data_IF_798369630299
#
_entry.id   IF_798369630299
#
_cell.length_a   1.000
_cell.length_b   1.000
_cell.length_c   1.000
_cell.angle_alpha   90.00
_cell.angle_beta   90.00
_cell.angle_gamma   90.00
#
_symmetry.space_group_name_H-M   'P 1'
#
loop_
_entity.id
_entity.type
_entity.pdbx_description
1 polymer ?
#
# COMPACT_ATOMS: atom_id res chain seq x y z
N UNK A 1 -15.16 5.30 -39.93
CA UNK A 1 -15.34 5.92 -38.55
C UNK A 1 -15.18 5.28 -37.99
N UNK A 2 -14.10 4.90 -37.29
CA UNK A 2 -13.14 4.15 -35.84
C UNK A 2 -13.15 5.06 -34.70
N UNK A 3 -14.43 5.24 -33.68
CA UNK A 3 -14.50 5.87 -32.51
C UNK A 3 -13.91 4.76 -31.62
N UNK A 4 -12.92 5.02 -30.95
CA UNK A 4 -12.33 4.11 -29.86
C UNK A 4 -12.28 4.77 -28.37
N UNK A 5 -13.37 3.92 -27.81
CA UNK A 5 -14.10 4.76 -26.72
C UNK A 5 -12.97 4.54 -25.10
N UNK A 6 -12.57 5.55 -24.85
CA UNK A 6 -11.19 5.82 -23.95
C UNK A 6 -11.60 4.89 -22.43
N UNK A 7 -13.07 4.54 -21.72
CA UNK A 7 -13.40 3.41 -20.92
C UNK A 7 -14.69 2.74 -21.29
N UNK A 8 -14.28 1.41 -20.53
CA UNK A 8 -15.27 0.05 -21.03
C UNK A 8 -16.14 0.01 -20.36
N UNK A 9 -16.95 1.08 -19.35
CA UNK A 9 -17.86 1.26 -18.70
C UNK A 9 -18.85 2.30 -19.85
N UNK A 10 -18.77 3.51 -20.64
CA UNK A 10 -19.62 4.25 -20.93
C UNK A 10 -19.32 3.76 -22.71
N UNK A 11 -19.34 2.45 -22.95
CA UNK A 11 -19.41 1.23 -24.11
C UNK A 11 -21.01 1.56 -23.80
N UNK A 12 -21.11 0.70 -22.86
CA UNK A 12 -22.79 0.10 -22.67
C UNK A 12 -23.92 0.78 -22.77
N UNK A 13 -23.39 2.25 -22.24
CA UNK A 13 -24.54 3.11 -22.51
C UNK A 13 -24.50 3.75 -23.68
N UNK A 14 -23.55 4.18 -24.65
CA UNK A 14 -23.77 4.74 -25.84
C UNK A 14 -23.80 3.52 -26.80
N UNK A 15 -24.05 1.71 -26.68
CA UNK A 15 -24.42 1.07 -27.71
C UNK A 15 -26.15 1.55 -27.67
N UNK A 16 -26.66 1.76 -26.36
CA UNK A 16 -28.50 1.90 -26.25
C UNK A 16 -28.47 2.91 -26.81
N UNK A 17 -27.91 3.90 -26.67
CA UNK A 17 -28.52 5.41 -27.90
C UNK A 17 -28.03 5.38 -29.43
N UNK A 18 -26.61 4.94 -29.69
CA UNK A 18 -26.67 4.65 -31.33
C UNK A 18 -27.36 3.44 -31.84
N UNK A 19 -27.89 2.49 -31.36
CA UNK A 19 -28.91 1.42 -31.92
C UNK A 19 -29.69 2.08 -32.45
N UNK A 20 -30.57 3.85 -31.88
CA UNK A 20 -31.46 4.47 -32.43
C UNK A 20 -31.45 5.19 -33.63
N UNK A 21 -30.13 4.73 -34.22
CA UNK A 21 -30.31 5.42 -35.46
C UNK A 21 -30.00 4.73 -36.93
N UNK A 22 -30.85 5.13 -37.90
CA UNK A 22 -30.70 4.66 -39.09
C UNK A 22 -29.33 4.36 -39.53
N UNK A 23 -28.56 3.14 -39.70
CA UNK A 23 -27.48 2.82 -40.39
C UNK A 23 -26.21 2.60 -39.65
N UNK A 24 -26.32 1.60 -38.65
CA UNK A 24 -24.95 1.54 -37.90
C UNK A 24 -25.58 -0.23 -38.15
N UNK A 25 -24.09 -0.67 -38.99
CA UNK A 25 -24.49 -2.59 -39.58
C UNK A 25 -24.30 -3.53 -38.42
N UNK A 26 -23.55 -3.13 -37.39
CA UNK A 26 -22.87 -4.06 -36.02
C UNK A 26 -22.02 -3.57 -35.44
N UNK A 27 -22.80 -3.65 -34.05
CA UNK A 27 -21.71 -3.78 -32.62
C UNK A 27 -21.59 -4.78 -32.09
N UNK A 28 -20.71 -5.82 -32.61
CA UNK A 28 -19.84 -6.44 -31.89
C UNK A 28 -19.96 -6.34 -30.47
N UNK A 29 -21.19 -6.61 -29.44
CA UNK A 29 -20.04 -6.27 -28.38
C UNK A 29 -19.53 -7.65 -27.69
N UNK A 30 -18.27 -7.72 -27.73
CA UNK A 30 -17.87 -8.51 -27.00
C UNK A 30 -17.64 -8.59 -25.58
N UNK A 31 -19.40 -8.70 -25.04
CA UNK A 31 -19.34 -8.40 -23.11
C UNK A 31 -18.90 -9.66 -22.99
N UNK A 32 -18.76 -10.90 -22.81
CA UNK A 32 -18.14 -12.04 -22.71
C UNK A 32 -16.91 -12.06 -22.13
N UNK A 33 -16.03 -11.71 -23.13
CA UNK A 33 -14.42 -11.37 -22.98
C UNK A 33 -14.18 -9.81 -22.57
N UNK A 34 -15.28 -9.09 -22.33
CA UNK A 34 -14.85 -7.88 -20.98
C UNK A 34 -15.04 -8.37 -19.81
N UNK A 35 -16.18 -9.24 -19.57
CA UNK A 35 -16.53 -10.03 -18.07
C UNK A 35 -15.70 -10.84 -17.53
N UNK A 36 -15.11 -11.58 -18.81
CA UNK A 36 -13.81 -12.37 -17.94
C UNK A 36 -12.69 -11.70 -17.93
N UNK A 37 -12.04 -10.82 -18.57
CA UNK A 37 -11.18 -9.61 -18.42
C UNK A 37 -11.46 -9.04 -16.72
N UNK A 38 -12.54 -8.77 -16.46
CA UNK A 38 -12.92 -7.51 -15.14
C UNK A 38 -13.13 -8.87 -14.28
N UNK A 39 -13.14 -10.14 -14.23
CA UNK A 39 -13.20 -11.47 -13.40
C UNK A 39 -11.70 -11.95 -12.56
N UNK A 40 -10.85 -11.96 -13.98
CA UNK A 40 -9.35 -12.04 -14.15
C UNK A 40 -8.71 -11.00 -13.18
N UNK A 41 -9.29 -9.93 -13.16
CA UNK A 41 -8.65 -8.72 -13.11
C UNK A 41 -9.26 -8.70 -11.55
N UNK A 42 -10.24 -9.17 -10.99
CA UNK A 42 -10.70 -9.17 -9.55
C UNK A 42 -9.84 -10.12 -8.65
N UNK A 43 -10.15 -11.55 -9.35
CA UNK A 43 -8.97 -12.77 -9.09
C UNK A 43 -7.78 -11.93 -8.79
N UNK A 44 -6.93 -11.51 -9.40
CA UNK A 44 -5.33 -11.05 -9.13
C UNK A 44 -5.65 -10.22 -8.10
N UNK A 45 -6.34 -8.91 -7.94
CA UNK A 45 -6.18 -8.47 -6.94
C UNK A 45 -6.82 -8.75 -5.78
N UNK A 46 -7.52 -10.12 -5.69
CA UNK A 46 -7.75 -10.97 -4.38
C UNK A 46 -6.57 -11.52 -3.70
N UNK A 47 -6.13 -12.34 -4.61
CA UNK A 47 -4.89 -12.74 -4.30
C UNK A 47 -3.56 -12.02 -4.25
N UNK A 48 -3.50 -10.76 -4.62
CA UNK A 48 -2.75 -9.81 -4.52
C UNK A 48 -2.97 -8.83 -3.03
N UNK A 49 -4.04 -9.03 -2.25
CA UNK A 49 -4.09 -8.63 -0.71
C UNK A 49 -4.08 -10.05 -0.12
N UNK A 50 -4.31 -11.05 -0.16
CA UNK A 50 -3.87 -12.13 0.42
C UNK A 50 -2.27 -11.85 0.77
N UNK A 51 -1.26 -11.98 -0.25
CA UNK A 51 -0.06 -11.93 -0.21
C UNK A 51 0.66 -10.70 0.84
N UNK A 52 -0.19 -9.17 -0.03
CA UNK A 52 -0.08 -8.36 1.20
C UNK A 52 -0.22 -8.68 2.97
N UNK A 53 -0.81 -9.60 2.57
CA UNK A 53 -1.53 -9.90 4.37
C UNK A 53 -0.29 -10.70 5.10
N UNK A 54 0.01 -11.43 4.22
CA UNK A 54 1.15 -12.37 4.90
C UNK A 54 2.46 -11.90 4.95
N UNK A 55 3.29 -10.74 3.97
CA UNK A 55 4.30 -10.09 4.11
C UNK A 55 3.94 -9.43 5.47
N UNK A 56 3.07 -8.62 5.58
CA UNK A 56 2.60 -7.94 7.04
C UNK A 56 2.17 -8.48 8.06
N UNK A 57 1.91 -9.57 7.97
CA UNK A 57 2.51 -10.56 9.17
C UNK A 57 3.26 -11.04 9.56
N UNK A 58 4.61 -10.99 8.13
CA UNK A 58 5.87 -11.53 8.31
C UNK A 58 6.70 -10.72 9.11
N UNK A 59 6.39 -9.05 8.16
CA UNK A 59 6.84 -7.87 9.42
C UNK A 59 6.89 -7.73 10.87
N UNK A 60 5.65 -7.89 11.28
CA UNK A 60 5.15 -8.00 12.59
C UNK A 60 5.95 -9.03 13.52
N UNK A 61 6.14 -10.53 12.87
CA UNK A 61 6.88 -11.46 13.85
C UNK A 61 8.26 -11.09 13.71
N UNK A 62 8.73 -10.60 12.57
CA UNK A 62 10.09 -9.85 12.53
C UNK A 62 10.25 -8.68 13.38
N UNK A 63 9.51 -7.53 13.90
CA UNK A 63 9.45 -7.10 14.69
C UNK A 63 9.47 -7.05 16.40
N UNK A 64 8.90 -8.61 16.28
CA UNK A 64 8.72 -8.78 17.91
C UNK A 64 9.76 -9.67 18.11
N UNK A 65 10.57 -10.02 17.36
CA UNK A 65 11.91 -11.14 17.92
C UNK A 65 12.70 -10.08 17.45
N UNK A 66 12.93 -8.99 16.85
CA UNK A 66 13.97 -8.00 17.21
C UNK A 66 14.00 -6.99 18.46
N UNK A 67 12.62 -7.40 18.98
CA UNK A 67 12.42 -6.44 20.09
C UNK A 67 13.21 -7.22 21.29
N UNK A 68 13.06 -8.58 21.12
CA UNK A 68 12.91 -9.81 21.86
C UNK A 68 14.29 -9.39 22.13
N UNK A 69 15.10 -9.32 21.32
CA UNK A 69 16.55 -9.55 21.25
C UNK A 69 17.15 -8.28 21.33
N UNK A 70 16.98 -7.21 21.39
CA UNK A 70 17.24 -6.05 22.31
C UNK A 70 16.82 -5.79 23.71
N UNK A 71 15.59 -6.18 24.15
CA UNK A 71 15.44 -6.58 25.26
C UNK A 71 16.37 -7.20 26.26
N UNK A 72 16.68 -8.39 25.32
CA UNK A 72 17.28 -9.38 26.62
C UNK A 72 19.47 -9.05 25.92
N UNK A 73 19.83 -8.31 25.75
CA UNK A 73 21.10 -7.67 25.24
C UNK A 73 20.82 -6.23 26.18
N UNK A 74 19.87 -5.80 26.63
CA UNK A 74 19.59 -4.99 27.62
C UNK A 74 19.34 -5.11 28.75
N UNK A 75 18.89 -6.57 29.39
CA UNK A 75 18.67 -6.94 30.56
C UNK A 75 19.12 -6.52 31.62
N UNK A 76 20.82 -6.68 31.82
CA UNK A 76 21.56 -6.03 33.11
C UNK A 76 21.11 -4.75 33.48
N UNK A 77 21.05 -4.01 32.30
CA UNK A 77 21.20 -1.75 32.02
C UNK A 77 19.81 -1.71 32.86
N UNK A 78 18.78 -2.72 32.28
CA UNK A 78 17.25 -2.73 32.87
C UNK A 78 16.90 -2.78 34.24
N UNK A 79 17.61 -3.86 34.60
CA UNK A 79 17.32 -4.28 35.38
C UNK A 79 17.72 -3.12 36.95
N UNK A 80 18.93 -2.51 36.72
CA UNK A 80 19.57 -1.55 37.59
C UNK A 80 18.61 -0.59 37.31
N UNK A 81 18.25 0.10 36.11
CA UNK A 81 17.43 1.44 36.25
C UNK A 81 15.92 1.05 37.26
N UNK A 82 15.42 -0.56 37.29
CA UNK A 82 14.41 -0.51 37.94
C UNK A 82 14.59 -0.53 38.84
N UNK A 83 15.72 -1.57 39.72
CA UNK A 83 16.19 -1.16 41.21
C UNK A 83 16.01 0.27 42.07
N UNK A 84 16.80 1.49 40.79
CA UNK A 84 16.35 2.64 41.28
C UNK A 84 14.90 3.12 41.33
N UNK A 85 14.13 2.43 41.01
CA UNK A 85 12.42 2.90 40.57
C UNK A 85 12.37 3.43 39.51
N UNK A 86 13.06 3.10 38.37
CA UNK A 86 12.64 3.66 36.91
C UNK A 86 10.99 3.10 36.47
N UNK A 87 10.36 3.97 36.27
CA UNK A 87 9.08 3.54 35.21
C UNK A 87 8.99 2.87 34.66
N UNK A 88 8.21 1.48 34.32
CA UNK A 88 7.77 0.88 33.33
C UNK A 88 8.47 1.73 31.77
N UNK A 89 7.35 3.02 32.04
CA UNK A 89 7.48 3.77 30.73
C UNK A 89 8.89 4.29 30.50
N UNK A 90 9.89 4.66 31.12
CA UNK A 90 10.98 5.06 30.64
C UNK A 90 11.98 4.10 29.69
N UNK A 91 11.61 2.88 30.76
CA UNK A 91 12.17 1.24 29.64
C UNK A 91 11.69 1.25 28.42
N UNK A 92 10.52 1.81 28.14
CA UNK A 92 9.50 1.04 27.65
C UNK A 92 9.80 2.29 26.13
N UNK A 93 9.59 3.64 26.36
CA UNK A 93 9.80 4.79 25.39
C UNK A 93 10.89 4.96 23.98
N UNK A 94 12.59 4.56 24.66
CA UNK A 94 13.47 4.59 23.42
C UNK A 94 13.20 3.16 22.64
N UNK A 95 13.04 2.27 23.07
CA UNK A 95 12.61 1.03 21.71
C UNK A 95 11.15 1.25 21.41
N UNK A 96 10.55 2.17 21.74
CA UNK A 96 9.44 2.18 20.80
C UNK A 96 9.79 3.08 19.66
N UNK A 97 10.39 4.28 20.14
CA UNK A 97 11.60 5.26 19.06
C UNK A 97 12.17 5.01 18.07
N UNK A 98 12.98 3.97 18.45
CA UNK A 98 13.61 2.87 17.74
C UNK A 98 13.22 2.54 16.50
N UNK A 99 12.44 1.58 17.08
CA UNK A 99 11.11 0.45 16.34
C UNK A 99 10.55 1.54 15.15
N UNK A 100 9.78 2.58 15.60
CA UNK A 100 9.27 3.68 14.55
C UNK A 100 10.20 4.41 13.42
N UNK A 101 11.82 4.78 14.32
CA UNK A 101 12.40 5.32 13.29
C UNK A 101 12.82 4.29 12.20
N UNK A 102 13.33 2.90 12.53
CA UNK A 102 13.37 1.89 11.26
C UNK A 102 12.01 1.63 10.64
N UNK A 103 10.67 1.38 10.62
CA UNK A 103 9.97 1.50 10.05
C UNK A 103 9.43 3.01 8.88
N UNK A 104 9.78 4.14 9.67
CA UNK A 104 9.66 5.18 8.73
C UNK A 104 10.60 5.19 7.54
N UNK A 105 12.10 5.00 8.08
CA UNK A 105 13.03 4.82 6.99
C UNK A 105 12.72 3.77 5.72
N UNK A 106 11.96 2.25 6.60
CA UNK A 106 11.79 1.42 5.41
C UNK A 106 10.71 2.05 4.37
N UNK A 107 9.87 2.49 5.07
CA UNK A 107 8.81 3.09 4.08
C UNK A 107 9.32 4.41 3.25
N UNK A 108 10.54 5.05 3.48
CA UNK A 108 11.04 6.02 2.93
C UNK A 108 11.90 5.32 1.73
N UNK A 109 12.16 4.35 2.20
CA UNK A 109 13.18 3.96 1.04
C UNK A 109 12.07 2.92 0.05
N UNK A 110 10.84 2.46 0.50
CA UNK A 110 10.20 2.07 -0.02
C UNK A 110 9.57 3.02 -1.15
N UNK A 111 9.27 4.48 -0.81
CA UNK A 111 8.91 5.56 -1.11
C UNK A 111 9.75 5.74 -2.66
N UNK A 112 10.84 5.76 -2.18
CA UNK A 112 11.83 6.16 -3.39
C UNK A 112 12.15 5.28 -4.55
N UNK A 113 11.84 4.15 -4.32
CA UNK A 113 11.90 2.99 -5.21
C UNK A 113 11.00 3.54 -6.16
N UNK A 114 9.55 3.50 -5.38
CA UNK A 114 8.56 3.43 -5.92
C UNK A 114 8.67 4.59 -7.00
N UNK A 115 9.04 5.36 -6.58
CA UNK A 115 8.84 7.17 -7.28
C UNK A 115 9.72 6.75 -8.20
N UNK A 116 11.64 6.40 -8.57
CA UNK A 116 11.79 6.42 -9.24
C UNK A 116 11.70 4.87 -10.52
N UNK A 117 10.77 4.23 -10.43
CA UNK A 117 9.76 3.65 -10.88
C UNK A 117 8.54 3.47 -11.75
N UNK A 118 8.10 4.66 -10.94
CA UNK A 118 6.72 5.23 -11.69
C UNK A 118 7.82 6.33 -12.81
N UNK A 119 8.74 7.35 -12.41
CA UNK A 119 9.57 8.17 -12.99
C UNK A 119 9.79 7.78 -14.38
N UNK A 120 10.53 6.32 -14.03
CA UNK A 120 11.03 5.47 -15.53
C UNK A 120 9.97 5.45 -16.60
N UNK A 121 9.42 4.58 -16.01
CA UNK A 121 7.81 3.92 -16.87
C UNK A 121 7.07 5.11 -17.66
N UNK A 122 7.35 6.37 -17.19
CA UNK A 122 6.45 7.44 -17.68
C UNK A 122 7.35 8.03 -18.51
N UNK A 123 8.82 8.15 -18.50
CA UNK A 123 9.50 8.66 -19.33
C UNK A 123 10.01 7.51 -20.47
N UNK A 124 9.80 6.65 -20.12
CA UNK A 124 9.91 5.47 -21.45
C UNK A 124 8.50 5.41 -22.51
N UNK A 125 7.58 6.12 -22.23
CA UNK A 125 6.49 6.40 -22.97
C UNK A 125 5.45 5.20 -22.95
N UNK A 126 5.20 4.12 -22.17
CA UNK A 126 4.74 3.10 -22.19
C UNK A 126 3.60 3.19 -21.59
N UNK A 127 3.16 4.67 -20.46
CA UNK A 127 1.94 4.93 -19.89
C UNK A 127 1.93 5.89 -21.38
N UNK A 128 0.47 6.24 -22.10
CA UNK A 128 0.01 7.40 -22.54
C UNK A 128 0.39 8.36 -21.75
N UNK A 129 0.56 9.41 -22.76
CA UNK A 129 0.84 11.21 -22.48
C UNK A 129 -0.26 11.33 -21.55
N UNK A 130 -0.43 11.12 -20.70
CA UNK A 130 -2.14 11.27 -19.74
C UNK A 130 -1.03 12.15 -18.74
N UNK A 131 -1.56 13.40 -18.48
CA UNK A 131 -1.03 14.02 -17.36
C UNK A 131 -2.04 13.48 -16.06
N UNK A 132 -2.38 12.69 -15.86
CA UNK A 132 -3.36 12.06 -14.85
C UNK A 132 -2.96 10.46 -14.42
N UNK A 133 -2.65 9.84 -13.65
CA UNK A 133 -2.61 8.07 -12.92
C UNK A 133 -3.95 8.14 -12.37
N UNK A 134 -4.05 6.62 -11.88
CA UNK A 134 -5.13 6.24 -11.09
C UNK A 134 -4.79 6.05 -9.80
N UNK A 135 -5.54 6.78 -9.25
CA UNK A 135 -4.46 6.94 -7.74
C UNK A 135 -4.72 5.65 -7.39
N UNK A 136 -5.69 4.96 -7.23
CA UNK A 136 -5.79 3.43 -5.90
C UNK A 136 -6.94 2.90 -6.89
N UNK A 137 -5.91 1.54 -7.70
CA UNK A 137 -6.79 0.67 -8.83
C UNK A 137 -7.62 -0.28 -7.76
N UNK A 138 -7.38 -0.65 -6.65
CA UNK A 138 -8.30 -1.16 -5.82
C UNK A 138 -9.55 -0.58 -5.31
N UNK A 139 -9.36 0.62 -4.83
CA UNK A 139 -10.69 1.58 -3.80
C UNK A 139 -11.10 2.56 -4.95
N UNK A 140 -10.96 2.96 -5.49
CA UNK A 140 -11.21 4.30 -6.55
C UNK A 140 -10.39 4.70 -7.84
N UNK A 141 -11.34 4.19 -8.63
CA UNK A 141 -10.53 4.85 -10.37
C UNK A 141 -10.47 6.28 -10.43
N UNK A 142 -9.90 6.77 -9.25
CA UNK A 142 -9.74 8.71 -9.72
C UNK A 142 -8.72 9.11 -10.07
N UNK A 143 -8.86 9.61 -11.67
CA UNK A 143 -7.88 10.01 -11.53
C UNK A 143 -7.16 11.33 -11.68
N UNK A 144 -5.68 11.06 -11.03
CA UNK A 144 -4.98 12.25 -10.17
C UNK A 144 -3.74 13.22 -10.77
N UNK A 145 -3.28 14.23 -10.86
CA UNK A 145 -2.02 14.19 -11.36
C UNK A 145 -1.00 13.17 -10.63
N UNK A 146 0.19 13.09 -11.26
CA UNK A 146 1.44 12.72 -10.85
C UNK A 146 1.74 12.97 -9.60
N UNK A 147 2.38 14.40 -9.96
CA UNK A 147 2.63 15.33 -8.25
C UNK A 147 1.33 14.94 -7.10
N UNK A 148 0.55 14.81 -7.14
CA UNK A 148 -0.82 14.52 -6.09
C UNK A 148 -0.91 12.71 -6.33
N UNK A 149 -0.46 12.25 -6.89
CA UNK A 149 -0.47 10.30 -6.84
C UNK A 149 1.06 10.31 -5.75
N UNK A 150 2.36 11.13 -5.99
CA UNK A 150 3.16 11.04 -4.97
C UNK A 150 3.09 11.38 -3.79
N UNK A 151 2.19 12.47 -3.65
CA UNK A 151 2.37 13.09 -2.22
C UNK A 151 1.22 11.94 -1.30
N UNK A 152 0.35 11.66 -1.99
CA UNK A 152 -1.01 10.29 -1.76
C UNK A 152 -0.16 9.83 -0.86
N UNK A 153 0.97 8.87 -1.66
CA UNK A 153 1.06 7.66 -1.77
C UNK A 153 2.62 7.93 -0.59
N UNK A 154 3.29 9.25 -0.45
CA UNK A 154 4.63 9.27 0.58
C UNK A 154 3.50 9.09 2.02
N UNK A 155 2.23 9.64 2.10
CA UNK A 155 1.72 10.43 3.19
C UNK A 155 0.74 8.67 3.85
N UNK A 156 0.74 8.12 2.55
CA UNK A 156 -0.09 6.79 3.26
C UNK A 156 1.22 5.23 3.22
N UNK A 157 1.98 5.62 3.14
CA UNK A 157 3.54 5.14 3.08
C UNK A 157 3.96 5.04 4.80
N UNK A 158 4.34 6.13 4.70
CA UNK A 158 4.86 6.35 6.13
C UNK A 158 3.80 6.38 7.40
N UNK A 159 2.16 6.47 7.21
CA UNK A 159 1.37 6.87 7.99
C UNK A 159 1.14 5.39 8.70
N UNK A 160 1.22 4.43 7.22
CA UNK A 160 1.18 2.66 7.52
C UNK A 160 2.57 2.41 7.78
N UNK A 161 3.80 2.82 7.64
CA UNK A 161 4.47 2.21 8.59
C UNK A 161 4.86 2.62 9.57
N UNK A 162 4.35 3.84 10.32
CA UNK A 162 4.86 4.49 11.90
C UNK A 162 3.63 3.48 12.26
N UNK A 163 2.18 3.42 11.74
CA UNK A 163 1.39 2.10 12.38
C UNK A 163 2.09 1.13 13.04
N UNK A 164 2.77 0.69 11.63
CA UNK A 164 2.77 -0.67 11.79
C UNK A 164 4.43 -0.95 12.86
N UNK A 165 5.49 0.37 13.01
CA UNK A 165 6.35 0.20 14.11
C UNK A 165 5.72 0.43 15.37
N UNK A 166 5.02 1.39 15.79
CA UNK A 166 3.94 1.87 16.87
C UNK A 166 3.21 0.35 17.35
N UNK A 167 2.48 -0.25 16.57
CA UNK A 167 1.34 -1.21 17.17
C UNK A 167 2.16 -2.10 17.30
N UNK A 168 3.01 -2.63 16.27
CA UNK A 168 4.63 -3.73 16.72
C UNK A 168 4.99 -3.88 17.84
N UNK A 169 5.77 -2.50 18.03
CA UNK A 169 6.43 -2.06 19.20
C UNK A 169 5.79 -1.99 20.55
N UNK A 170 4.33 -1.68 20.21
CA UNK A 170 3.68 -1.91 21.77
C UNK A 170 3.13 -3.00 21.80
N UNK A 171 2.61 -3.80 21.25
CA UNK A 171 2.35 -5.46 21.41
C UNK A 171 2.95 -6.03 22.06
N UNK A 172 4.50 -5.86 21.28
CA UNK A 172 5.85 -7.08 21.55
C UNK A 172 6.06 -6.29 23.25
N UNK A 173 6.49 -5.22 23.59
CA UNK A 173 6.26 -4.42 25.21
C UNK A 173 5.53 -4.87 25.97
N UNK A 174 4.41 -4.82 25.83
CA UNK A 174 3.30 -5.19 26.38
C UNK A 174 3.27 -6.58 26.79
N UNK A 175 4.32 -7.68 25.93
CA UNK A 175 4.14 -9.54 25.99
C UNK A 175 5.32 -9.33 27.14
N UNK A 176 6.24 -9.01 27.10
CA UNK A 176 7.44 -9.42 27.66
C UNK A 176 8.40 -8.17 28.48
N UNK A 177 7.40 -7.35 28.72
CA UNK A 177 7.86 -6.52 30.32
C UNK A 177 7.01 -6.97 31.44
N UNK A 178 6.31 -7.56 31.74
CA UNK A 178 5.39 -8.54 32.37
C UNK A 178 6.94 -9.47 33.39
N UNK A 179 7.26 -8.96 33.58
CA UNK A 179 9.15 -9.01 34.52
C UNK A 179 9.77 -8.16 34.86
#
# INVERSE_FOLDING_TARGET
>A
LELKAKEIEDLSIMSSELRQMDGVEEVQFLEDVIEKFKTWAFTANVVGLGLVSVLAFNAYAVILMTIRMVISSKKTELSILKLVGATDSYVKSPMIQQSILFSLMGAFVAFVFFAITILAVNYSGYLPSADSIVLLTFFSKTRVTLWVYLVVLFVLLHFSGFLLGYFGSWTALRRYLKY
#
